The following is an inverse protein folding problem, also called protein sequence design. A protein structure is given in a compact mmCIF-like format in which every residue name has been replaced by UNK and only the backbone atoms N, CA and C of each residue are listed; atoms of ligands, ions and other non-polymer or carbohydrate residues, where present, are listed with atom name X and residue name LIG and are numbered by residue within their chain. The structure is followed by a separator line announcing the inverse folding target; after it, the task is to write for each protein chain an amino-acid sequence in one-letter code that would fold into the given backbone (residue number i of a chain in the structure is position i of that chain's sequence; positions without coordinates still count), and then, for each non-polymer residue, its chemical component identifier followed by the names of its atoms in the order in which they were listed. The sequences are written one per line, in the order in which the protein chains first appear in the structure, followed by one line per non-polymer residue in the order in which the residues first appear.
data_IF_482391706945
#
_entry.id   IF_482391706945
#
_cell.length_a   1.000
_cell.length_b   1.000
_cell.length_c   1.000
_cell.angle_alpha   90.00
_cell.angle_beta   90.00
_cell.angle_gamma   90.00
#
_symmetry.space_group_name_H-M   'P 1'
#
loop_
_entity.id
_entity.type
_entity.pdbx_description
1 polymer ?
#
# COMPACT_ATOMS: atom_id res chain seq x y z
N UNK A 1 26.63 42.34 13.86
CA UNK A 1 24.82 42.68 13.94
C UNK A 1 24.33 41.57 14.22
N UNK A 2 23.55 41.12 15.71
CA UNK A 2 22.78 40.44 16.30
C UNK A 2 21.15 40.37 15.70
N UNK A 3 20.83 39.17 15.48
CA UNK A 3 19.41 39.14 14.63
C UNK A 3 18.43 38.21 16.18
N UNK A 4 17.47 38.64 16.50
CA UNK A 4 17.11 38.51 17.50
C UNK A 4 15.35 38.52 16.77
N UNK A 5 14.73 36.46 16.56
CA UNK A 5 13.39 36.54 16.17
C UNK A 5 12.28 36.87 17.61
N UNK A 6 11.86 37.91 17.70
CA UNK A 6 10.74 37.54 18.44
C UNK A 6 9.60 37.89 17.60
N UNK A 7 8.62 36.13 17.34
CA UNK A 7 7.49 36.04 17.18
C UNK A 7 6.32 36.44 18.07
N UNK A 8 5.54 37.09 18.05
CA UNK A 8 4.15 37.30 19.06
C UNK A 8 3.27 37.59 17.87
N UNK A 9 2.24 36.08 17.37
CA UNK A 9 1.26 36.36 16.98
C UNK A 9 0.06 35.43 17.47
N UNK A 10 -0.82 36.15 18.10
CA UNK A 10 -2.11 35.96 19.36
C UNK A 10 -2.96 34.85 18.66
N UNK A 11 -2.98 33.54 18.74
CA UNK A 11 -4.31 32.93 18.06
C UNK A 11 -5.52 33.09 19.26
N UNK A 12 -6.52 33.24 18.55
CA UNK A 12 -7.36 32.96 19.71
C UNK A 12 -7.58 31.46 19.97
N UNK A 13 -8.28 30.84 20.80
CA UNK A 13 -8.36 29.66 21.92
C UNK A 13 -9.56 29.14 21.19
N UNK A 14 -9.51 28.18 20.35
CA UNK A 14 -10.69 26.90 20.23
C UNK A 14 -10.92 26.80 21.15
N UNK A 15 -12.53 26.49 21.73
CA UNK A 15 -13.04 25.55 22.95
C UNK A 15 -13.24 24.21 22.26
N UNK A 16 -12.86 23.35 23.25
CA UNK A 16 -13.19 21.66 22.55
C UNK A 16 -14.50 21.55 23.35
N UNK A 17 -15.20 20.99 21.99
CA UNK A 17 -16.48 20.78 21.93
C UNK A 17 -16.52 19.77 22.98
N UNK A 18 -18.11 19.45 23.91
CA UNK A 18 -17.99 18.38 24.73
C UNK A 18 -17.85 16.97 24.41
N UNK A 19 -17.82 16.10 25.35
CA UNK A 19 -17.53 14.76 24.98
C UNK A 19 -18.42 14.20 24.52
N UNK A 20 -18.63 13.54 23.09
CA UNK A 20 -19.32 12.68 22.26
C UNK A 20 -19.25 11.32 23.15
N UNK A 21 -20.52 10.81 23.36
CA UNK A 21 -20.96 9.65 23.66
C UNK A 21 -20.55 8.73 22.99
N UNK A 22 -19.86 7.63 23.83
CA UNK A 22 -18.96 6.41 23.48
C UNK A 22 -19.59 5.63 22.70
N UNK A 23 -19.42 5.44 21.12
CA UNK A 23 -19.99 3.78 20.45
C UNK A 23 -19.70 2.93 21.27
N UNK A 24 -20.73 1.73 21.63
CA UNK A 24 -20.70 0.83 22.31
C UNK A 24 -19.87 -0.01 20.94
N UNK A 25 -18.43 -0.39 21.43
CA UNK A 25 -17.51 -1.36 20.80
C UNK A 25 -18.09 -3.04 21.23
N UNK A 26 -18.87 -3.30 19.98
CA UNK A 26 -19.07 -4.88 20.40
C UNK A 26 -17.33 -5.68 20.72
N UNK A 27 -17.87 -5.74 22.42
CA UNK A 27 -16.54 -6.80 23.17
C UNK A 27 -16.40 -8.44 22.20
N UNK A 28 -15.39 -8.58 21.16
CA UNK A 28 -15.05 -9.65 20.97
C UNK A 28 -14.04 -9.33 21.61
N UNK A 29 -13.11 -9.65 22.74
CA UNK A 29 -11.52 -9.62 22.93
C UNK A 29 -11.95 -11.33 23.61
N UNK A 30 -11.65 -12.43 23.07
CA UNK A 30 -11.00 -13.72 22.90
C UNK A 30 -9.37 -13.11 23.31
N UNK A 31 -8.77 -13.25 24.05
CA UNK A 31 -7.12 -12.87 24.18
C UNK A 31 -6.66 -14.01 23.01
N UNK A 32 -6.12 -14.34 22.17
CA UNK A 32 -5.74 -14.82 21.53
C UNK A 32 -4.39 -13.88 21.50
N UNK A 33 -3.40 -14.65 22.23
CA UNK A 33 -2.13 -14.89 22.26
C UNK A 33 -1.38 -15.48 21.11
N UNK A 34 -1.08 -14.72 19.83
CA UNK A 34 -0.06 -15.05 18.96
C UNK A 34 1.23 -15.35 19.75
N UNK A 35 2.03 -16.26 18.87
CA UNK A 35 3.06 -16.56 18.94
C UNK A 35 3.86 -16.92 17.90
N UNK A 36 5.00 -16.09 17.50
CA UNK A 36 5.42 -16.02 16.11
C UNK A 36 6.63 -16.89 16.56
N UNK A 37 6.37 -18.16 15.59
CA UNK A 37 7.77 -19.24 15.57
C UNK A 37 9.11 -18.33 14.43
N UNK A 38 10.10 -18.34 15.19
CA UNK A 38 11.45 -18.30 14.01
C UNK A 38 12.04 -19.38 13.57
N UNK A 39 12.83 -19.29 12.50
CA UNK A 39 12.74 -20.14 11.64
C UNK A 39 13.85 -21.28 12.23
N UNK A 40 14.27 -20.98 12.95
CA UNK A 40 15.44 -21.50 13.64
C UNK A 40 15.64 -22.52 14.45
N UNK A 41 14.66 -23.10 15.05
CA UNK A 41 14.36 -23.47 16.08
C UNK A 41 12.79 -24.53 15.87
N UNK A 42 12.19 -24.84 15.12
CA UNK A 42 10.90 -25.57 14.60
C UNK A 42 10.70 -26.04 13.29
N UNK A 43 10.53 -27.34 13.67
CA UNK A 43 10.18 -28.11 12.04
C UNK A 43 8.92 -27.56 11.50
N UNK A 44 8.35 -26.97 12.03
CA UNK A 44 6.52 -26.14 11.68
C UNK A 44 7.33 -24.78 10.55
N UNK A 45 8.40 -24.02 11.10
CA UNK A 45 8.69 -23.03 10.52
C UNK A 45 8.68 -23.03 8.63
N UNK A 46 8.56 -24.17 7.79
CA UNK A 46 8.78 -24.98 6.66
C UNK A 46 7.35 -25.14 6.42
N UNK A 47 6.00 -24.76 7.08
CA UNK A 47 4.96 -25.22 6.43
C UNK A 47 4.27 -23.84 5.35
N UNK A 48 4.74 -22.71 6.13
CA UNK A 48 3.95 -21.72 5.89
C UNK A 48 4.44 -21.51 4.04
N UNK A 49 5.51 -22.11 3.86
CA UNK A 49 5.84 -21.63 2.13
C UNK A 49 6.79 -20.33 2.28
N UNK A 50 6.08 -19.31 1.67
CA UNK A 50 5.96 -17.76 1.45
C UNK A 50 5.52 -16.93 2.33
N UNK A 51 4.94 -17.68 3.15
CA UNK A 51 4.49 -16.86 4.44
C UNK A 51 4.92 -16.98 5.80
N UNK A 52 4.56 -16.24 7.26
CA UNK A 52 5.35 -16.46 8.22
C UNK A 52 4.20 -17.60 9.23
N UNK A 53 4.85 -18.20 9.79
CA UNK A 53 4.00 -19.66 11.09
C UNK A 53 3.71 -18.34 12.06
N UNK A 54 2.40 -18.84 12.27
CA UNK A 54 2.15 -18.34 13.45
C UNK A 54 1.39 -19.33 14.70
N UNK A 55 1.03 -19.66 15.52
CA UNK A 55 0.10 -20.34 16.58
C UNK A 55 -0.82 -19.69 17.05
N UNK A 56 -1.64 -20.13 17.06
CA UNK A 56 -2.91 -20.04 17.85
C UNK A 56 -3.63 -20.95 18.59
N UNK A 57 -3.91 -20.43 19.51
CA UNK A 57 -4.62 -20.44 20.96
C UNK A 57 -3.62 -21.57 21.86
N UNK A 58 -4.37 -21.94 23.02
CA UNK A 58 -3.25 -22.76 23.72
C UNK A 58 -2.68 -24.09 23.52
N UNK A 59 -3.64 -24.52 21.68
CA UNK A 59 -3.52 -25.75 21.32
C UNK A 59 -2.62 -25.76 20.79
N UNK A 60 -1.49 -24.47 20.75
CA UNK A 60 -0.77 -24.03 19.19
C UNK A 60 -0.64 -24.48 17.59
N UNK A 61 -2.26 -23.95 17.80
CA UNK A 61 -2.27 -24.50 15.97
C UNK A 61 -2.09 -23.70 15.12
N UNK A 62 -1.31 -23.96 13.88
CA UNK A 62 -0.54 -23.41 13.25
C UNK A 62 -1.48 -23.09 12.21
N UNK A 63 -1.19 -21.82 12.30
CA UNK A 63 -1.70 -20.84 11.00
C UNK A 63 -0.69 -20.49 10.39
N UNK A 64 -0.90 -19.73 8.72
CA UNK A 64 0.16 -19.08 7.74
C UNK A 64 -0.56 -17.47 8.22
N UNK A 65 0.64 -16.52 8.22
CA UNK A 65 0.43 -15.11 7.86
C UNK A 65 0.53 -14.89 6.24
N UNK A 66 0.07 -15.30 5.30
CA UNK A 66 0.74 -14.91 3.81
C UNK A 66 0.98 -13.50 3.93
N UNK A 67 1.81 -13.12 2.49
CA UNK A 67 1.90 -11.90 2.05
C UNK A 67 0.95 -11.55 0.98
N UNK A 68 1.11 -10.40 0.52
CA UNK A 68 -0.12 -10.04 -0.34
C UNK A 68 0.59 -11.19 -1.99
N UNK A 69 0.93 -11.43 -2.03
CA UNK A 69 1.64 -12.01 -3.16
C UNK A 69 1.08 -13.65 -2.89
N UNK A 70 0.89 -14.13 -2.04
CA UNK A 70 0.41 -15.82 -1.32
C UNK A 70 -1.08 -15.76 -0.96
N UNK A 71 -1.18 -16.98 -1.14
CA UNK A 71 -2.56 -17.01 -0.68
C UNK A 71 -3.04 -18.49 -0.57
N UNK A 72 -3.80 -19.27 0.55
CA UNK A 72 -3.84 -20.75 0.88
C UNK A 72 -3.50 -20.49 2.44
N UNK A 73 -3.85 -21.60 2.81
CA UNK A 73 -3.81 -22.16 4.31
C UNK A 73 -2.45 -22.52 4.22
N UNK A 74 -1.39 -22.66 3.19
CA UNK A 74 -0.25 -22.58 3.69
C UNK A 74 1.15 -21.74 2.84
N UNK A 75 0.23 -20.50 2.39
CA UNK A 75 0.68 -19.47 1.53
C UNK A 75 1.39 -20.56 0.09
N UNK A 76 0.50 -21.44 -0.50
CA UNK A 76 0.90 -22.54 -1.34
C UNK A 76 0.70 -21.56 -2.45
N UNK A 77 -0.20 -20.74 -2.93
CA UNK A 77 -0.31 -20.40 -4.04
C UNK A 77 -0.07 -18.63 -4.38
N UNK A 78 0.64 -18.97 -5.43
CA UNK A 78 0.93 -17.62 -6.17
C UNK A 78 0.03 -16.30 -6.99
N UNK A 79 -0.17 -14.96 -5.90
CA UNK A 79 -1.74 -14.58 -6.89
C UNK A 79 -0.98 -14.09 -7.96
N UNK A 80 -2.13 -13.92 -8.90
CA UNK A 80 -1.77 -13.67 -10.27
C UNK A 80 -1.78 -12.25 -10.37
N UNK A 81 -0.64 -11.65 -10.74
CA UNK A 81 -0.30 -10.11 -11.23
C UNK A 81 -0.04 -9.22 -12.65
N UNK A 82 -0.31 -8.19 -12.77
CA UNK A 82 0.30 -7.75 -14.06
C UNK A 82 1.69 -7.35 -13.17
N UNK A 83 2.44 -7.19 -14.43
CA UNK A 83 4.24 -6.88 -14.31
C UNK A 83 4.23 -5.58 -14.95
N UNK A 84 4.32 -4.27 -14.86
CA UNK A 84 4.34 -3.56 -15.81
C UNK A 84 5.74 -2.55 -15.16
N UNK A 85 6.78 -2.42 -16.41
CA UNK A 85 8.26 -1.66 -16.25
C UNK A 85 7.95 -0.35 -17.20
N UNK A 86 8.13 0.93 -16.37
CA UNK A 86 7.51 2.03 -16.86
C UNK A 86 9.09 2.96 -17.17
N UNK A 87 9.69 3.79 -17.94
CA UNK A 87 10.49 4.77 -17.56
C UNK A 87 9.76 5.61 -18.25
N UNK A 88 9.91 7.13 -17.50
CA UNK A 88 9.26 8.22 -17.65
C UNK A 88 10.47 9.08 -18.06
N UNK A 89 10.37 10.17 -19.27
CA UNK A 89 10.62 10.76 -20.04
C UNK A 89 10.32 12.01 -20.12
N UNK A 90 10.65 12.76 -19.45
CA UNK A 90 10.05 14.55 -19.46
C UNK A 90 10.90 15.37 -20.55
N UNK A 91 10.17 15.35 -21.68
CA UNK A 91 10.97 16.12 -22.89
C UNK A 91 11.11 17.60 -22.96
N UNK A 92 9.92 18.57 -22.12
CA UNK A 92 10.45 20.04 -21.38
C UNK A 92 11.19 19.75 -20.40
N UNK A 93 12.38 20.31 -20.36
CA UNK A 93 13.13 20.61 -18.72
C UNK A 93 12.92 21.92 -18.06
N UNK A 94 12.88 22.62 -18.97
CA UNK A 94 12.33 24.16 -18.05
C UNK A 94 11.17 24.12 -16.76
N UNK A 95 10.43 23.29 -16.81
CA UNK A 95 9.45 22.78 -15.95
C UNK A 95 10.01 21.34 -14.98
N UNK A 96 10.60 22.08 -13.92
CA UNK A 96 11.22 20.90 -12.88
C UNK A 96 9.81 20.88 -11.71
N UNK A 97 8.72 20.23 -12.41
CA UNK A 97 7.92 19.46 -11.43
C UNK A 97 7.93 18.64 -10.79
N UNK A 98 7.74 18.01 -9.89
CA UNK A 98 7.66 16.68 -8.99
C UNK A 98 6.46 16.18 -9.40
N UNK A 99 6.26 14.84 -10.27
CA UNK A 99 5.38 14.33 -10.67
C UNK A 99 4.87 13.21 -10.08
N UNK A 100 3.68 13.15 -9.37
CA UNK A 100 2.89 11.81 -8.87
C UNK A 100 2.47 10.79 -10.00
N UNK A 101 2.83 10.14 -9.97
CA UNK A 101 1.91 8.87 -10.69
C UNK A 101 1.34 7.99 -10.33
N UNK A 102 -0.42 8.24 -10.18
CA UNK A 102 -0.93 6.71 -9.58
C UNK A 102 -1.28 5.61 -10.65
N UNK A 103 -1.02 4.49 -10.66
CA UNK A 103 -0.62 2.91 -11.16
C UNK A 103 -2.06 2.19 -11.12
N UNK A 104 -3.00 2.45 -11.63
CA UNK A 104 -4.66 1.39 -10.88
C UNK A 104 -5.05 -0.14 -11.75
N UNK A 105 -4.90 -0.60 -10.84
CA UNK A 105 -5.44 -1.92 -11.92
C UNK A 105 -7.22 -1.81 -11.15
N UNK A 106 -7.70 -1.84 -12.83
CA UNK A 106 -9.74 -1.44 -12.06
C UNK A 106 -10.11 -2.69 -13.31
N UNK A 107 -11.03 -3.44 -12.97
CA UNK A 107 -12.36 -3.80 -13.71
C UNK A 107 -13.06 -3.58 -14.19
N UNK A 108 -14.08 -4.40 -15.13
CA UNK A 108 -15.48 -3.46 -16.06
C UNK A 108 -16.06 -2.90 -15.03
N UNK A 109 -16.11 -3.46 -13.57
CA UNK A 109 -17.67 -2.86 -13.11
C UNK A 109 -16.64 -1.31 -11.83
N UNK A 110 -15.28 -1.04 -12.55
CA UNK A 110 -14.65 -0.20 -11.61
C UNK A 110 -13.98 -0.19 -10.18
N UNK A 111 -13.93 -1.44 -9.96
CA UNK A 111 -13.76 -1.95 -9.01
C UNK A 111 -11.77 -1.90 -8.92
N UNK A 112 -11.34 -0.93 -8.09
CA UNK A 112 -9.66 -1.06 -7.97
C UNK A 112 -9.49 -2.37 -7.07
N UNK A 113 -8.48 -3.25 -8.11
CA UNK A 113 -8.42 -4.19 -7.51
C UNK A 113 -7.06 -3.64 -6.51
N UNK A 114 -5.66 -2.72 -7.02
CA UNK A 114 -4.46 -2.78 -6.67
C UNK A 114 -4.19 -1.04 -7.21
N UNK A 115 -3.15 -0.66 -6.51
CA UNK A 115 -2.74 0.12 -7.29
C UNK A 115 -1.10 0.58 -6.97
N UNK A 116 -0.47 1.18 -7.54
CA UNK A 116 0.75 1.80 -7.03
C UNK A 116 1.20 2.98 -7.50
N UNK A 117 1.88 4.41 -6.70
CA UNK A 117 2.31 5.47 -6.74
C UNK A 117 4.16 5.53 -6.82
N UNK A 118 3.83 6.14 -8.14
CA UNK A 118 5.69 6.36 -8.45
C UNK A 118 6.01 8.25 -8.21
N UNK A 119 6.66 8.22 -7.75
CA UNK A 119 7.44 9.89 -7.54
C UNK A 119 8.37 10.24 -8.50
N UNK A 120 8.29 10.75 -9.85
CA UNK A 120 9.39 11.21 -10.32
C UNK A 120 9.26 13.04 -10.32
N UNK A 121 10.81 12.81 -10.17
CA UNK A 121 11.67 14.16 -10.18
C UNK A 121 12.47 14.45 -11.42
N UNK A 122 12.14 14.89 -12.27
CA UNK A 122 12.75 14.90 -13.73
C UNK A 122 14.57 14.88 -13.57
N UNK A 123 15.16 15.92 -12.57
CA UNK A 123 16.34 16.09 -12.42
C UNK A 123 17.35 14.55 -11.73
N UNK A 124 16.56 13.79 -11.26
CA UNK A 124 16.52 12.83 -9.66
C UNK A 124 16.82 11.30 -10.72
N UNK A 125 15.66 11.72 -11.68
CA UNK A 125 14.65 10.17 -12.05
C UNK A 125 14.99 9.98 -13.35
N UNK A 126 15.38 10.86 -14.29
CA UNK A 126 15.82 10.87 -15.84
C UNK A 126 15.66 9.33 -16.27
N UNK A 127 16.51 8.33 -15.54
CA UNK A 127 16.81 7.16 -15.90
C UNK A 127 16.33 5.73 -15.20
N UNK A 128 15.43 6.54 -14.33
CA UNK A 128 15.04 5.22 -13.60
C UNK A 128 14.02 4.96 -14.24
N UNK A 129 14.07 3.24 -13.90
CA UNK A 129 12.57 2.43 -14.31
C UNK A 129 12.38 1.67 -13.33
N UNK A 130 10.86 1.93 -13.46
CA UNK A 130 10.29 0.96 -12.53
C UNK A 130 9.50 0.10 -12.67
N UNK A 131 9.74 -0.72 -12.11
CA UNK A 131 9.24 -2.09 -11.95
C UNK A 131 8.01 -2.31 -10.96
N UNK A 132 6.94 -2.90 -11.55
CA UNK A 132 5.51 -2.68 -10.46
C UNK A 132 4.90 -3.40 -10.78
N UNK A 133 3.94 -4.32 -9.50
CA UNK A 133 3.43 -5.48 -9.63
C UNK A 133 2.32 -5.06 -9.27
N UNK A 134 1.13 -5.02 -10.05
CA UNK A 134 -0.45 -5.03 -9.47
C UNK A 134 -1.27 -6.39 -9.65
N UNK A 135 -1.67 -6.17 -8.19
CA UNK A 135 -2.07 -7.77 -7.46
C UNK A 135 -3.59 -7.88 -8.17
N UNK A 136 -4.28 -8.63 -8.40
CA UNK A 136 -5.22 -9.03 -8.21
C UNK A 136 -6.14 -9.31 -6.87
N UNK A 137 -7.31 -8.65 -6.55
CA UNK A 137 -8.11 -8.38 -5.32
C UNK A 137 -8.44 -10.04 -5.39
N UNK A 138 -9.08 -10.44 -6.07
CA UNK A 138 -9.84 -11.87 -6.16
C UNK A 138 -8.54 -12.90 -6.18
N UNK A 139 -7.95 -13.92 -5.81
CA UNK A 139 -7.78 -15.08 -5.50
C UNK A 139 -7.84 -16.17 -5.68
N UNK A 140 -7.73 -16.99 -6.87
CA UNK A 140 -7.67 -16.75 -8.25
C UNK A 140 -8.56 -15.64 -8.54
N UNK A 141 -7.52 -14.76 -9.77
CA UNK A 141 -8.27 -13.80 -10.57
C UNK A 141 -9.62 -13.80 -11.24
N UNK A 142 -11.07 -13.46 -11.14
CA UNK A 142 -11.89 -13.78 -11.87
C UNK A 142 -11.79 -13.85 -13.76
N UNK A 143 -11.69 -15.03 -14.39
CA UNK A 143 -11.59 -15.27 -15.73
C UNK A 143 -12.81 -14.65 -16.49
N UNK A 144 -13.80 -14.34 -15.95
CA UNK A 144 -15.07 -13.79 -16.75
C UNK A 144 -14.64 -12.11 -16.82
N UNK A 145 -13.99 -11.29 -16.28
CA UNK A 145 -14.02 -9.97 -16.17
C UNK A 145 -12.91 -9.22 -16.85
N UNK A 146 -12.99 -8.47 -17.21
CA UNK A 146 -12.07 -7.48 -17.94
C UNK A 146 -10.97 -6.66 -17.61
N UNK A 147 -9.84 -6.55 -17.48
CA UNK A 147 -9.58 -5.73 -16.66
C UNK A 147 -8.66 -4.51 -17.06
N UNK A 148 -8.14 -3.83 -16.97
CA UNK A 148 -7.48 -2.40 -17.59
C UNK A 148 -6.90 -1.93 -16.72
N UNK A 149 -5.37 -1.05 -17.33
CA UNK A 149 -4.59 -0.68 -16.29
C UNK A 149 -4.73 0.87 -16.34
N UNK A 150 -4.66 1.86 -15.49
CA UNK A 150 -5.11 3.48 -15.37
C UNK A 150 -3.38 3.86 -15.13
N UNK A 151 -3.26 4.86 -15.96
CA UNK A 151 -1.96 5.53 -15.55
C UNK A 151 -2.15 6.85 -15.30
N UNK A 152 -2.38 7.67 -14.98
CA UNK A 152 -2.35 9.18 -14.25
C UNK A 152 -1.16 9.69 -13.70
N UNK A 153 -0.92 10.61 -14.37
CA UNK A 153 0.16 11.75 -13.68
C UNK A 153 -0.27 13.02 -12.99
N UNK A 154 -0.03 13.79 -12.28
CA UNK A 154 -0.57 14.90 -11.54
C UNK A 154 0.78 15.71 -11.26
N UNK A 155 0.83 16.74 -11.12
CA UNK A 155 1.99 17.73 -10.34
C UNK A 155 1.63 17.03 -8.69
N UNK A 156 2.43 16.71 -8.46
CA UNK A 156 2.51 16.24 -6.76
C UNK A 156 2.29 17.54 -5.79
N UNK A 157 2.65 18.92 -6.22
CA UNK A 157 2.37 20.00 -4.94
C UNK A 157 1.52 20.60 -5.35
N UNK A 158 0.83 20.46 -6.27
CA UNK A 158 -0.62 21.81 -6.40
C UNK A 158 -1.94 20.45 -6.80
N UNK A 159 -1.54 19.42 -6.68
CA UNK A 159 -2.61 18.29 -7.40
C UNK A 159 -3.34 18.44 -8.68
N UNK A 160 -2.55 19.19 -9.49
CA UNK A 160 -2.85 19.60 -10.93
C UNK A 160 -2.68 18.47 -11.43
N UNK A 161 -3.91 18.06 -12.35
CA UNK A 161 -3.72 16.61 -13.39
C UNK A 161 -2.72 17.41 -14.57
N UNK A 162 -1.94 16.36 -15.45
CA UNK A 162 -1.08 16.05 -16.41
C UNK A 162 -1.68 15.11 -17.13
N UNK A 163 -1.72 14.03 -17.33
CA UNK A 163 -1.68 13.63 -18.43
C UNK A 163 -2.36 11.97 -17.57
N UNK A 164 -3.33 11.43 -18.21
CA UNK A 164 -3.48 9.73 -18.30
C UNK A 164 -3.70 8.95 -19.29
N UNK A 165 -3.36 7.52 -19.42
CA UNK A 165 -3.02 6.27 -20.17
C UNK A 165 -3.59 5.51 -19.67
#
# INVERSE_FOLDING_TARGET
MSFSHKSSLNFPRMQLPSPVQKHKQHRIIDNMEMNVIKYQDDPRAWLCHRGVVILVDKDETVHCLCSSHYYGNFCQFQNQRVTLTIRIRQENLEKFHVIGIIIRLVDNTGLVHSYEQVTYVPVINCDTKYNLHLLYQDRPKNMSKNYLVYIDAYNKRNLTYIASW
#
